data_IF_648001171837
#
_entry.id   IF_648001171837
#
_cell.length_a   1.000
_cell.length_b   1.000
_cell.length_c   1.000
_cell.angle_alpha   90.00
_cell.angle_beta   90.00
_cell.angle_gamma   90.00
#
_symmetry.space_group_name_H-M   'P 1'
#
loop_
_entity.id
_entity.type
_entity.pdbx_description
1 polymer ?
#
# COMPACT_ATOMS: atom_id res chain seq x y z
N UNK A 1 14.54 20.39 17.89
CA UNK A 1 13.12 19.77 17.87
C UNK A 1 13.19 19.91 16.56
N UNK A 2 12.20 18.52 15.94
CA UNK A 2 11.95 17.86 14.61
C UNK A 2 10.56 18.43 14.63
N UNK A 3 9.99 18.58 13.40
CA UNK A 3 8.89 19.73 12.81
C UNK A 3 7.92 18.35 13.17
N UNK A 4 6.50 18.89 13.73
CA UNK A 4 5.44 18.09 14.12
C UNK A 4 4.82 17.48 13.23
N UNK A 5 5.56 16.37 12.46
CA UNK A 5 5.25 15.19 11.56
C UNK A 5 3.20 15.20 12.08
N UNK A 6 2.34 15.85 11.33
CA UNK A 6 1.18 15.08 11.14
C UNK A 6 0.64 13.93 10.82
N UNK A 7 -0.40 13.21 11.29
CA UNK A 7 -0.99 12.14 10.59
C UNK A 7 -0.75 11.70 9.19
N UNK A 8 -1.25 13.04 8.76
CA UNK A 8 -0.92 13.30 7.46
C UNK A 8 0.62 12.87 6.44
N UNK A 9 1.03 13.87 7.15
CA UNK A 9 3.06 13.34 6.44
C UNK A 9 3.17 12.09 6.75
N UNK A 10 2.25 10.89 7.46
CA UNK A 10 2.77 9.65 7.72
C UNK A 10 2.18 8.79 6.80
N UNK A 11 0.69 8.81 6.63
CA UNK A 11 -0.19 8.60 5.20
C UNK A 11 0.53 8.94 4.12
N UNK A 12 0.92 9.93 3.36
CA UNK A 12 1.26 10.79 2.62
C UNK A 12 2.79 9.97 1.99
N UNK A 13 3.87 9.88 3.05
CA UNK A 13 4.86 9.37 3.40
C UNK A 13 4.90 7.61 2.93
N UNK A 14 3.42 7.10 3.28
CA UNK A 14 3.45 5.50 3.09
C UNK A 14 2.84 4.74 2.02
N UNK A 15 2.16 6.33 1.58
CA UNK A 15 1.34 6.45 -0.13
C UNK A 15 2.63 6.39 -1.02
N UNK A 16 3.92 7.47 -0.86
CA UNK A 16 4.58 7.41 -1.73
C UNK A 16 5.88 6.57 -1.87
N UNK A 17 5.71 5.21 -0.50
CA UNK A 17 6.61 4.39 -0.53
C UNK A 17 6.08 3.32 -0.92
N UNK A 18 5.07 3.22 -1.01
CA UNK A 18 3.90 2.07 -1.38
C UNK A 18 3.68 2.32 -3.15
N UNK A 19 3.57 3.44 -3.44
CA UNK A 19 3.71 3.55 -4.89
C UNK A 19 4.99 3.33 -5.61
N UNK A 20 5.92 3.45 -5.14
CA UNK A 20 7.44 3.17 -5.57
C UNK A 20 7.91 1.88 -5.67
N UNK A 21 7.08 1.05 -4.81
CA UNK A 21 7.13 -0.22 -4.63
C UNK A 21 6.20 -1.01 -5.73
N UNK A 22 5.13 -0.33 -5.79
CA UNK A 22 4.35 -0.93 -7.27
C UNK A 22 4.94 -0.42 -8.41
N UNK A 23 5.09 0.74 -8.59
CA UNK A 23 5.84 0.79 -9.89
C UNK A 23 7.23 0.15 -10.61
N UNK A 24 7.41 -0.34 -9.00
CA UNK A 24 8.75 -1.28 -9.34
C UNK A 24 8.98 -2.46 -10.16
N UNK A 25 7.52 -3.34 -10.00
CA UNK A 25 7.48 -4.44 -10.29
C UNK A 25 7.76 -4.21 -11.84
N UNK A 26 8.12 -5.80 -12.33
CA UNK A 26 8.28 -5.71 -13.67
C UNK A 26 7.13 -7.05 -14.07
N UNK A 27 6.62 -6.88 -14.87
CA UNK A 27 5.46 -8.50 -14.86
C UNK A 27 6.44 -9.26 -15.90
N UNK A 28 6.56 -10.04 -15.26
CA UNK A 28 7.09 -11.61 -16.33
C UNK A 28 6.44 -12.63 -17.14
N UNK A 29 6.50 -12.28 -18.30
CA UNK A 29 5.82 -13.28 -18.98
C UNK A 29 5.95 -14.71 -19.21
N UNK A 30 7.73 -15.15 -18.35
CA UNK A 30 7.97 -16.48 -18.72
C UNK A 30 6.96 -17.32 -17.84
N UNK A 31 7.06 -17.13 -16.50
CA UNK A 31 6.00 -17.64 -15.61
C UNK A 31 5.11 -16.42 -14.56
N UNK A 32 4.18 -16.44 -15.40
CA UNK A 32 3.15 -14.91 -14.44
C UNK A 32 2.65 -15.68 -13.22
N UNK A 33 2.47 -15.01 -12.05
CA UNK A 33 1.86 -15.33 -10.85
C UNK A 33 0.78 -14.82 -10.93
N UNK A 34 -0.11 -16.29 -10.54
CA UNK A 34 -1.26 -16.70 -10.63
C UNK A 34 -2.27 -15.44 -10.16
N UNK A 35 -3.03 -14.82 -10.38
CA UNK A 35 -4.29 -13.28 -9.84
C UNK A 35 -4.37 -13.99 -8.59
N UNK A 36 -4.84 -14.72 -7.95
CA UNK A 36 -5.23 -14.97 -6.39
C UNK A 36 -4.03 -15.08 -5.78
N UNK A 37 -2.69 -15.62 -6.30
CA UNK A 37 -1.61 -14.80 -5.78
C UNK A 37 -0.58 -13.36 -5.88
N UNK A 38 -1.05 -12.90 -6.85
CA UNK A 38 -0.60 -11.54 -6.69
C UNK A 38 -1.68 -10.86 -5.54
N UNK A 39 -2.90 -11.58 -5.55
CA UNK A 39 -3.77 -10.61 -4.46
C UNK A 39 -3.54 -10.44 -3.08
N UNK A 40 -2.77 -12.28 -3.31
CA UNK A 40 -2.12 -12.21 -1.56
C UNK A 40 -0.93 -11.14 -1.44
N UNK A 41 0.00 -11.49 -2.24
CA UNK A 41 1.47 -10.76 -1.83
C UNK A 41 0.90 -8.93 -2.12
N UNK A 42 -0.03 -8.54 -2.48
CA UNK A 42 -0.33 -7.07 -2.48
C UNK A 42 -0.87 -7.05 -1.10
N UNK A 43 -1.94 -7.41 -0.59
CA UNK A 43 -2.37 -7.47 0.69
C UNK A 43 -1.13 -7.55 1.70
N UNK A 44 -0.58 -8.47 1.73
CA UNK A 44 0.37 -9.22 2.67
C UNK A 44 1.76 -7.50 2.55
N UNK A 45 1.92 -7.14 1.39
CA UNK A 45 2.92 -5.65 1.64
C UNK A 45 1.92 -4.59 2.00
N UNK A 46 0.53 -4.60 1.89
CA UNK A 46 -0.21 -3.68 2.72
C UNK A 46 0.37 -3.56 4.34
N UNK A 47 -0.39 -4.62 4.60
CA UNK A 47 -0.16 -4.98 6.11
C UNK A 47 1.29 -5.00 6.63
N UNK A 48 2.24 -5.54 5.66
CA UNK A 48 4.01 -4.51 6.40
C UNK A 48 3.87 -3.35 6.19
N UNK A 49 3.51 -2.43 5.22
CA UNK A 49 3.41 -0.89 5.55
C UNK A 49 2.17 -0.79 6.82
N UNK A 50 1.03 -0.88 6.81
CA UNK A 50 0.55 -0.81 8.30
C UNK A 50 0.95 -1.08 9.28
N UNK A 51 1.49 -2.26 9.33
CA UNK A 51 2.58 -2.77 10.78
C UNK A 51 3.78 -1.70 11.05
N UNK A 52 4.52 -0.85 9.72
CA UNK A 52 5.85 0.15 10.02
C UNK A 52 5.27 1.40 10.60
N UNK A 53 3.89 1.77 9.64
CA UNK A 53 3.36 3.03 9.36
C UNK A 53 2.52 3.48 10.97
N UNK A 54 1.77 2.52 11.50
CA UNK A 54 0.56 2.85 12.32
C UNK A 54 1.22 3.02 13.94
N UNK A 55 2.72 2.86 13.98
CA UNK A 55 3.01 3.02 15.20
C UNK A 55 3.68 4.36 15.23
N UNK A 56 3.77 5.29 14.09
CA UNK A 56 4.38 6.43 13.69
C UNK A 56 3.11 7.77 13.72
N UNK A 57 1.84 7.00 14.09
CA UNK A 57 0.89 8.02 14.13
C UNK A 57 0.55 8.32 15.85
N UNK A 58 0.33 9.66 15.51
CA UNK A 58 -0.13 10.65 16.65
C UNK A 58 -1.45 11.04 16.99
N UNK A 59 -1.79 11.42 18.00
CA UNK A 59 -3.07 11.79 18.88
C UNK A 59 -3.46 10.65 19.66
N UNK A 60 -4.71 10.98 20.30
CA UNK A 60 -5.36 9.88 21.17
C UNK A 60 -5.45 8.68 20.59
N UNK A 61 -6.08 7.61 21.14
CA UNK A 61 -6.89 6.83 20.55
C UNK A 61 -7.79 6.48 19.73
N UNK A 62 -8.61 7.70 19.23
CA UNK A 62 -9.62 7.87 18.03
C UNK A 62 -8.62 8.64 17.14
N UNK A 63 -8.25 9.45 17.27
CA UNK A 63 -7.35 10.04 16.47
C UNK A 63 -7.10 8.75 15.54
N UNK A 64 -6.03 8.00 16.60
CA UNK A 64 -4.79 7.00 16.04
C UNK A 64 -5.65 5.98 14.86
N UNK A 65 -6.81 5.65 15.57
CA UNK A 65 -7.96 4.28 14.86
C UNK A 65 -8.28 5.34 13.85
N UNK A 66 -8.86 6.09 13.74
CA UNK A 66 -9.05 6.88 12.39
C UNK A 66 -7.67 7.02 11.41
N UNK A 67 -6.53 7.59 11.49
CA UNK A 67 -5.72 7.69 11.09
C UNK A 67 -5.03 6.30 10.26
N UNK A 68 -5.61 4.97 10.88
CA UNK A 68 -5.18 3.71 10.71
C UNK A 68 -5.93 3.23 9.80
N UNK A 69 -6.97 4.06 9.49
CA UNK A 69 -8.62 3.53 8.89
C UNK A 69 -8.17 4.34 7.79
N UNK A 70 -7.49 5.42 7.77
CA UNK A 70 -7.19 6.48 6.57
C UNK A 70 -5.93 5.94 6.00
N UNK A 71 -5.07 4.81 6.52
CA UNK A 71 -3.96 4.75 6.18
C UNK A 71 -3.96 3.58 5.08
N UNK A 72 -4.77 2.49 5.66
CA UNK A 72 -5.40 1.02 5.28
C UNK A 72 -6.07 1.17 4.04
N UNK A 73 -7.15 2.24 4.27
CA UNK A 73 -8.04 2.67 2.86
C UNK A 73 -7.18 3.34 1.36
N UNK A 74 -6.46 4.33 2.13
CA UNK A 74 -5.07 4.92 1.19
C UNK A 74 -4.12 3.95 0.13
N UNK A 75 -3.79 3.08 0.97
CA UNK A 75 -2.94 1.56 0.42
C UNK A 75 -3.62 0.84 -0.30
N UNK A 76 -5.09 0.47 -0.17
CA UNK A 76 -6.20 -0.17 -1.11
C UNK A 76 -6.39 0.38 -2.26
N UNK A 77 -6.62 1.43 -1.85
CA UNK A 77 -7.00 2.83 -2.98
C UNK A 77 -5.79 2.61 -3.99
N UNK A 78 -4.44 2.70 -4.14
CA UNK A 78 -3.75 2.96 -4.72
C UNK A 78 -3.10 1.37 -5.11
N UNK A 79 -3.60 0.56 -4.64
CA UNK A 79 -3.49 -1.27 -4.75
C UNK A 79 -4.34 -1.65 -6.03
N UNK A 80 -5.28 -0.79 -5.95
CA UNK A 80 -6.72 -1.69 -6.98
C UNK A 80 -6.18 -1.25 -8.77
N UNK A 81 -5.42 0.16 -9.08
CA UNK A 81 -5.15 0.25 -10.57
C UNK A 81 -3.69 -0.83 -10.65
N UNK A 82 -2.95 -1.41 -9.54
CA UNK A 82 -1.98 -1.97 -10.22
C UNK A 82 -2.28 -3.28 -10.04
N UNK A 83 -4.07 -3.91 -9.82
CA UNK A 83 -4.09 -5.48 -9.55
C UNK A 83 -4.99 -5.28 -11.07
N UNK A 84 -5.75 -4.18 -11.34
CA UNK A 84 -5.88 -3.98 -12.59
C UNK A 84 -5.22 -4.18 -13.59
N UNK A 85 -3.88 -3.37 -13.92
CA UNK A 85 -3.09 -3.78 -14.83
C UNK A 85 -2.71 -4.80 -14.31
N UNK A 86 -2.03 -5.70 -13.72
CA UNK A 86 -1.62 -6.99 -13.37
C UNK A 86 -2.78 -8.00 -14.27
N UNK A 87 -3.94 -8.01 -13.62
CA UNK A 87 -5.21 -8.71 -14.65
C UNK A 87 -5.06 -8.54 -16.23
N UNK A 88 -4.78 -7.49 -16.54
CA UNK A 88 -4.99 -7.26 -18.12
C UNK A 88 -3.50 -7.55 -18.73
N UNK A 89 -2.43 -7.53 -18.02
CA UNK A 89 -1.40 -8.64 -18.02
C UNK A 89 -1.79 -10.20 -18.66
N UNK A 90 -2.34 -10.35 -17.76
CA UNK A 90 -2.41 -12.01 -17.32
C UNK A 90 -3.63 -12.71 -18.90
N UNK A 91 -4.44 -10.91 -19.08
CA UNK A 91 -5.63 -11.53 -19.99
C UNK A 91 -4.79 -11.67 -21.71
N UNK A 92 -3.57 -10.78 -21.09
CA UNK A 92 -3.08 -10.46 -22.36
C UNK A 92 -1.85 -11.36 -23.05
N UNK A 93 -1.55 -12.55 -22.64
CA UNK A 93 -1.11 -13.61 -22.79
C UNK A 93 -1.67 -14.97 -23.74
#
# INVERSE_FOLDING_TARGET
MTPLHSNQDVINSAMAAFQALLNQQVFSPQIPIPMEAMKIIVRDWIEFYISYFAPKLRGDRQERERAQEDLWETLQAIARPFLDKYRDFLNAQ
#
